data_IF_191024772224
#
_entry.id   IF_191024772224
#
_cell.length_a   1.000
_cell.length_b   1.000
_cell.length_c   1.000
_cell.angle_alpha   90.00
_cell.angle_beta   90.00
_cell.angle_gamma   90.00
#
_symmetry.space_group_name_H-M   'P 1'
#
loop_
_entity.id
_entity.type
_entity.pdbx_description
1 polymer ?
#
# COMPACT_ATOMS: atom_id res chain seq x y z
N UNK A 1 -7.62 -33.51 18.01
CA UNK A 1 -7.07 -31.91 17.96
C UNK A 1 -6.86 -31.22 16.68
N UNK A 2 -7.57 -30.48 15.82
CA UNK A 2 -7.80 -29.94 14.82
C UNK A 2 -6.98 -28.46 15.16
N UNK A 3 -5.83 -28.60 14.55
CA UNK A 3 -5.20 -26.79 14.96
C UNK A 3 -5.63 -25.97 13.54
N UNK A 4 -6.65 -25.47 14.10
CA UNK A 4 -7.15 -24.14 13.35
C UNK A 4 -6.21 -23.76 12.72
N UNK A 5 -5.78 -23.76 11.81
CA UNK A 5 -4.77 -22.49 10.84
C UNK A 5 -5.30 -21.24 10.37
N UNK A 6 -5.04 -20.72 11.49
CA UNK A 6 -5.48 -18.72 11.28
C UNK A 6 -4.73 -18.56 10.36
N UNK A 7 -5.53 -18.34 9.19
CA UNK A 7 -5.17 -17.74 7.77
C UNK A 7 -4.62 -16.53 8.07
N UNK A 8 -4.77 -15.86 9.10
CA UNK A 8 -3.84 -14.33 9.17
C UNK A 8 -3.14 -14.20 7.94
N UNK A 9 -3.89 -13.92 6.76
CA UNK A 9 -3.67 -12.77 5.79
C UNK A 9 -3.18 -11.79 6.52
N UNK A 10 -1.93 -12.07 6.22
CA UNK A 10 -1.19 -10.69 6.45
C UNK A 10 -1.44 -9.43 5.60
N UNK A 11 -2.53 -8.45 6.19
CA UNK A 11 -3.12 -7.55 5.78
C UNK A 11 -2.38 -6.15 6.00
N UNK A 12 -1.48 -6.27 5.69
CA UNK A 12 -0.32 -5.15 5.88
C UNK A 12 -1.33 -3.88 4.89
N UNK A 13 -1.90 -2.74 5.75
CA UNK A 13 -2.36 -1.47 5.39
C UNK A 13 -1.13 -0.24 5.14
N UNK A 14 -1.68 0.25 4.81
CA UNK A 14 -0.80 1.84 4.32
C UNK A 14 -1.64 2.85 4.63
N UNK A 15 -2.74 3.16 5.72
CA UNK A 15 -3.35 4.12 6.19
C UNK A 15 -3.40 5.36 5.75
N UNK A 16 -2.29 6.21 5.17
CA UNK A 16 -1.56 7.18 4.78
C UNK A 16 -1.38 7.28 3.59
N UNK A 17 -1.27 5.87 3.20
CA UNK A 17 -0.81 5.77 1.43
C UNK A 17 0.30 6.24 1.13
N UNK A 18 0.80 6.63 -0.10
CA UNK A 18 1.89 6.59 -0.74
C UNK A 18 2.00 6.99 -1.88
N UNK A 19 3.60 6.58 -2.50
CA UNK A 19 3.98 6.91 -4.13
C UNK A 19 4.06 5.35 -4.28
N UNK A 20 3.93 5.05 -5.64
CA UNK A 20 3.44 3.46 -6.36
C UNK A 20 3.81 3.76 -7.41
N UNK A 21 4.76 2.70 -7.41
CA UNK A 21 5.68 2.58 -8.84
C UNK A 21 5.29 1.95 -9.56
N UNK A 22 4.65 1.23 -10.64
CA UNK A 22 4.07 0.27 -11.13
C UNK A 22 4.93 -0.11 -12.49
N UNK A 23 5.10 -1.34 -12.89
CA UNK A 23 5.79 -1.37 -13.74
C UNK A 23 5.04 -1.33 -14.88
N UNK A 24 6.26 -0.41 -16.30
CA UNK A 24 5.08 -0.37 -17.26
C UNK A 24 4.79 1.34 -17.92
N UNK A 25 4.55 1.91 -16.66
CA UNK A 25 4.32 3.88 -16.29
C UNK A 25 5.25 3.99 -16.13
N UNK A 26 5.78 5.73 -17.00
CA UNK A 26 6.82 6.08 -16.02
C UNK A 26 6.67 7.05 -14.99
N UNK A 27 5.43 7.05 -14.73
CA UNK A 27 5.28 8.28 -13.96
C UNK A 27 4.33 7.36 -12.62
N UNK A 28 5.11 8.09 -11.35
CA UNK A 28 4.63 7.41 -9.98
C UNK A 28 3.25 7.72 -9.59
N UNK A 29 2.56 7.13 -9.00
CA UNK A 29 0.91 7.49 -8.46
C UNK A 29 0.94 7.38 -7.16
N UNK A 30 0.25 8.72 -6.96
CA UNK A 30 -0.15 9.20 -5.77
C UNK A 30 -1.32 8.32 -5.03
N UNK A 31 -1.40 7.56 -3.72
CA UNK A 31 -3.02 7.40 -3.48
C UNK A 31 -2.95 7.24 -2.04
N UNK A 32 -4.14 8.01 -1.51
CA UNK A 32 -4.45 8.17 -0.21
C UNK A 32 -4.18 7.00 0.69
N UNK A 33 -4.21 5.96 0.32
CA UNK A 33 -4.21 4.79 1.30
C UNK A 33 -4.15 3.50 -0.09
N UNK A 34 -3.21 2.35 0.84
CA UNK A 34 -2.69 1.01 -0.06
C UNK A 34 -3.14 0.09 0.80
N UNK A 35 -3.49 -1.09 0.33
CA UNK A 35 -3.95 -2.52 0.98
C UNK A 35 -3.20 -3.13 0.29
N UNK A 36 -2.32 -4.23 0.97
CA UNK A 36 -2.30 -5.32 0.78
C UNK A 36 -2.96 -6.62 1.15
N UNK A 37 -3.19 -7.19 -0.80
CA UNK A 37 -4.40 -8.34 -0.59
C UNK A 37 -3.96 -9.69 -1.20
N UNK A 38 -3.07 -10.09 0.01
CA UNK A 38 -2.17 -11.46 -0.76
C UNK A 38 -1.26 -11.31 -2.69
N UNK A 39 -1.59 -11.58 -3.59
CA UNK A 39 -1.14 -11.54 -4.68
C UNK A 39 -1.61 -9.90 -5.46
N UNK A 40 -2.69 -8.94 -4.85
CA UNK A 40 -3.13 -7.83 -5.41
C UNK A 40 -2.73 -6.86 -4.11
N UNK A 41 -2.37 -5.61 -4.87
CA UNK A 41 -2.73 -3.99 -3.94
C UNK A 41 -3.36 -3.36 -4.32
N UNK A 42 -4.13 -2.76 -3.40
CA UNK A 42 -5.54 -2.32 -3.53
C UNK A 42 -4.77 -0.63 -3.45
N UNK A 43 -5.04 0.47 -4.36
CA UNK A 43 -4.81 1.65 -4.61
C UNK A 43 -5.90 2.77 -4.61
N UNK A 44 -6.17 3.17 -3.31
CA UNK A 44 -7.10 3.83 -2.98
C UNK A 44 -6.97 5.48 -3.59
N UNK A 45 -7.88 6.26 -4.32
CA UNK A 45 -7.46 7.93 -4.39
C UNK A 45 -8.81 8.18 -3.67
N UNK A 46 -9.03 8.73 -2.90
CA UNK A 46 -10.18 9.34 -2.25
C UNK A 46 -10.37 10.84 -2.83
N UNK A 47 -9.72 11.81 -3.34
CA UNK A 47 -10.12 12.97 -4.15
C UNK A 47 -10.80 12.88 -5.29
N UNK A 48 -10.31 11.40 -6.05
CA UNK A 48 -10.94 11.21 -7.27
C UNK A 48 -12.18 9.53 -7.02
N UNK A 49 -12.03 9.21 -5.96
CA UNK A 49 -13.09 8.17 -5.48
C UNK A 49 -12.69 7.00 -6.46
N UNK A 50 -11.18 6.91 -6.95
CA UNK A 50 -10.69 5.70 -7.58
C UNK A 50 -10.18 4.71 -6.82
N UNK A 51 -10.37 3.14 -7.64
CA UNK A 51 -9.58 2.58 -6.47
C UNK A 51 -8.54 1.36 -8.01
N UNK A 52 -7.64 1.71 -7.77
CA UNK A 52 -6.93 0.69 -8.48
C UNK A 52 -6.21 -0.12 -8.00
N UNK A 53 -6.09 -1.68 -8.64
CA UNK A 53 -5.62 -2.87 -8.35
C UNK A 53 -4.98 -2.82 -9.03
N UNK A 54 -3.72 -3.99 -8.49
CA UNK A 54 -2.77 -3.93 -9.16
C UNK A 54 -2.26 -5.39 -8.88
N UNK A 55 -1.61 -5.75 -9.48
CA UNK A 55 -0.76 -7.58 -9.14
C UNK A 55 0.37 -7.34 -8.64
N UNK A 56 0.54 -7.37 -7.34
CA UNK A 56 1.96 -7.25 -6.62
C UNK A 56 3.35 -7.07 -7.43
N UNK A 57 3.32 -8.36 -8.15
CA UNK A 57 4.56 -8.50 -9.40
C UNK A 57 4.69 -7.04 -9.92
N UNK A 58 3.59 -6.71 -10.09
CA UNK A 58 4.08 -5.54 -10.78
C UNK A 58 4.33 -4.14 -10.53
N UNK A 59 4.26 -4.01 -8.86
CA UNK A 59 4.36 -3.22 -8.15
C UNK A 59 6.05 -2.89 -7.81
N UNK A 60 6.74 -2.22 -7.95
CA UNK A 60 7.83 -2.25 -8.22
C UNK A 60 8.24 -1.27 -6.91
N UNK A 61 8.10 -0.53 -6.33
CA UNK A 61 8.37 0.19 -4.94
C UNK A 61 7.20 0.89 -4.53
N UNK A 62 6.95 1.09 -3.42
CA UNK A 62 5.87 1.85 -2.65
C UNK A 62 6.69 2.73 -1.53
N UNK A 63 6.98 4.49 -1.63
CA UNK A 63 7.89 4.75 -1.29
C UNK A 63 6.50 5.89 0.01
N UNK A 64 6.54 5.90 1.16
CA UNK A 64 5.17 5.83 2.36
C UNK A 64 6.29 7.61 2.81
N UNK A 65 5.01 8.42 2.80
CA UNK A 65 5.40 9.73 3.46
C UNK A 65 5.82 9.74 5.09
N UNK A 66 7.01 9.64 5.47
CA UNK A 66 7.51 9.64 6.60
C UNK A 66 7.36 11.22 7.00
N UNK A 67 7.20 11.97 6.38
CA UNK A 67 7.44 13.76 7.21
C UNK A 67 6.71 13.90 8.31
N UNK A 68 6.35 13.12 8.66
CA UNK A 68 5.11 13.00 9.91
C UNK A 68 6.15 11.70 11.39
N UNK A 69 6.58 11.57 10.72
CA UNK A 69 7.95 10.64 11.52
C UNK A 69 8.98 11.58 11.68
N UNK A 70 9.37 12.25 10.60
CA UNK A 70 10.61 13.08 10.63
C UNK A 70 10.69 14.36 11.66
N UNK A 71 8.97 14.49 12.13
CA UNK A 71 8.95 16.01 12.87
C UNK A 71 8.67 15.17 14.88
N UNK A 72 8.59 13.92 14.63
CA UNK A 72 8.81 13.20 15.72
C UNK A 72 10.07 13.45 16.43
N UNK A 73 10.34 14.64 16.68
CA UNK A 73 11.47 15.19 17.61
C UNK A 73 11.96 13.89 18.43
N UNK A 74 13.18 13.45 18.10
CA UNK A 74 14.03 12.58 18.81
C UNK A 74 14.84 13.19 20.07
N UNK A 75 13.91 13.70 21.11
CA UNK A 75 14.26 14.11 22.32
C UNK A 75 13.69 13.40 23.30
#
# INVERSE_FOLDING_TARGET
MSEQFGNHQDRSILPNGGEVEIEGFDDVRVYDRIEFHGRFVHCINKQGYQLDVWPADRVRGINTYTKHLEDEGWW
#
